data_IF_980428641250
#
_entry.id   IF_980428641250
#
_cell.length_a   1.000
_cell.length_b   1.000
_cell.length_c   1.000
_cell.angle_alpha   90.00
_cell.angle_beta   90.00
_cell.angle_gamma   90.00
#
_symmetry.space_group_name_H-M   'P 1'
#
loop_
_entity.id
_entity.type
_entity.pdbx_description
1 polymer ?
#
# COMPACT_ATOMS: atom_id res chain seq x y z
N UNK A 1 -8.94 -42.23 18.49
CA UNK A 1 -7.50 -41.24 18.57
C UNK A 1 -7.20 -40.84 20.05
N UNK A 2 -6.51 -41.61 21.08
CA UNK A 2 -6.83 -41.55 22.67
C UNK A 2 -6.27 -39.65 22.76
N UNK A 3 -7.11 -38.97 23.33
CA UNK A 3 -6.79 -37.78 24.11
C UNK A 3 -5.90 -37.88 25.18
N UNK A 4 -4.14 -37.53 24.83
CA UNK A 4 -3.51 -37.24 25.99
C UNK A 4 -3.94 -35.80 26.76
N UNK A 5 -3.71 -36.17 27.95
CA UNK A 5 -4.09 -34.89 28.92
C UNK A 5 -2.78 -33.92 28.75
N UNK A 6 -3.73 -32.70 28.43
CA UNK A 6 -2.21 -31.85 27.94
C UNK A 6 -2.31 -30.87 29.40
N UNK A 7 -3.43 -30.27 30.22
CA UNK A 7 -2.92 -29.66 30.88
C UNK A 7 -2.19 -29.51 31.77
N UNK A 8 -1.24 -30.27 32.14
CA UNK A 8 0.01 -30.33 32.59
C UNK A 8 1.43 -30.29 31.87
N UNK A 9 0.86 -29.88 30.40
CA UNK A 9 2.14 -30.06 29.39
C UNK A 9 2.70 -28.58 30.03
N UNK A 10 4.31 -28.84 29.67
CA UNK A 10 5.22 -27.77 30.32
C UNK A 10 5.03 -26.32 28.79
N UNK A 11 4.96 -25.14 29.15
CA UNK A 11 4.66 -24.30 28.66
C UNK A 11 5.93 -23.84 27.43
N UNK A 12 5.80 -24.40 26.40
CA UNK A 12 6.92 -24.10 25.84
C UNK A 12 6.82 -22.64 24.92
N UNK A 13 8.10 -22.31 25.71
CA UNK A 13 8.31 -21.05 25.53
C UNK A 13 9.13 -20.03 24.48
N UNK A 14 7.90 -19.53 23.60
CA UNK A 14 8.52 -19.33 22.09
C UNK A 14 9.47 -18.29 22.63
N UNK A 15 9.45 -17.49 23.17
CA UNK A 15 10.47 -16.14 23.15
C UNK A 15 11.85 -16.74 23.99
N UNK A 16 13.25 -16.24 23.66
CA UNK A 16 14.66 -17.16 24.25
C UNK A 16 15.07 -17.89 23.31
N UNK A 17 14.29 -18.67 22.91
CA UNK A 17 15.17 -19.96 21.88
C UNK A 17 15.94 -19.51 20.73
N UNK A 18 16.55 -19.95 20.47
CA UNK A 18 17.86 -20.00 18.99
C UNK A 18 16.38 -20.13 17.92
N UNK A 19 15.98 -20.69 17.87
CA UNK A 19 14.94 -21.07 16.70
C UNK A 19 13.62 -19.56 16.49
N UNK A 20 13.67 -19.53 17.64
CA UNK A 20 12.44 -17.86 18.15
C UNK A 20 13.11 -16.78 17.25
N UNK A 21 14.49 -16.91 17.44
CA UNK A 21 15.25 -15.84 17.04
C UNK A 21 15.55 -15.88 15.31
N UNK A 22 16.21 -16.89 15.20
CA UNK A 22 16.27 -17.36 13.42
C UNK A 22 14.99 -17.21 12.44
N UNK A 23 13.89 -17.71 12.86
CA UNK A 23 12.50 -17.87 12.05
C UNK A 23 12.53 -17.05 10.91
N UNK A 24 12.52 -15.84 11.14
CA UNK A 24 13.01 -14.67 10.35
C UNK A 24 14.30 -14.68 9.38
N UNK A 25 15.41 -15.28 9.37
CA UNK A 25 16.64 -15.09 8.76
C UNK A 25 16.42 -15.68 7.08
N UNK A 26 15.53 -16.48 6.96
CA UNK A 26 15.35 -17.06 5.85
C UNK A 26 14.25 -16.04 4.76
N UNK A 27 13.15 -15.37 5.44
CA UNK A 27 12.57 -14.00 4.56
C UNK A 27 13.77 -12.88 4.54
N UNK A 28 14.46 -12.34 5.82
CA UNK A 28 15.18 -11.79 5.31
C UNK A 28 16.35 -11.80 4.36
N UNK A 29 17.08 -13.48 4.08
CA UNK A 29 17.24 -13.60 2.92
C UNK A 29 17.16 -13.60 1.59
N UNK A 30 15.63 -14.33 1.38
CA UNK A 30 14.88 -13.38 0.51
C UNK A 30 14.74 -12.27 0.20
N UNK A 31 14.01 -11.83 0.84
CA UNK A 31 13.88 -9.98 0.91
C UNK A 31 15.10 -9.34 0.17
N UNK A 32 16.91 -9.56 1.05
CA UNK A 32 18.16 -9.23 0.36
C UNK A 32 18.28 -9.42 -1.20
N UNK A 33 18.25 -10.92 -1.12
CA UNK A 33 18.12 -11.27 -2.53
C UNK A 33 17.18 -10.56 -3.76
N UNK A 34 16.27 -10.47 -3.26
CA UNK A 34 15.24 -9.89 -4.27
C UNK A 34 15.34 -8.49 -4.35
N UNK A 35 15.89 -7.40 -3.43
CA UNK A 35 15.92 -6.65 -3.65
C UNK A 35 17.37 -5.80 -4.40
N UNK A 36 18.65 -6.80 -4.52
CA UNK A 36 19.68 -6.63 -4.97
C UNK A 36 19.42 -7.28 -6.85
N UNK A 37 18.81 -8.65 -6.97
CA UNK A 37 18.03 -9.15 -8.16
C UNK A 37 16.97 -7.87 -8.63
N UNK A 38 16.09 -7.13 -8.22
CA UNK A 38 15.62 -6.04 -8.98
C UNK A 38 16.56 -4.54 -9.13
N UNK A 39 17.29 -4.44 -7.98
CA UNK A 39 18.51 -3.16 -8.09
C UNK A 39 19.25 -3.58 -9.89
N UNK A 40 19.73 -4.80 -9.91
CA UNK A 40 20.34 -5.22 -10.84
C UNK A 40 19.84 -5.12 -12.38
N UNK A 41 18.05 -5.96 -12.28
CA UNK A 41 17.80 -5.74 -13.32
C UNK A 41 16.99 -4.12 -13.92
N UNK A 42 16.75 -3.64 -12.94
CA UNK A 42 16.40 -1.86 -13.32
C UNK A 42 17.23 -1.52 -13.49
N UNK A 43 18.76 -1.26 -13.14
CA UNK A 43 20.24 -0.45 -13.34
C UNK A 43 20.30 -0.90 -14.90
N UNK A 44 20.15 -2.07 -15.38
CA UNK A 44 20.61 -2.43 -16.49
C UNK A 44 19.33 -1.97 -17.68
N UNK A 45 18.06 -2.09 -17.12
CA UNK A 45 16.92 -1.90 -17.57
C UNK A 45 17.16 -0.38 -18.40
N UNK A 46 18.03 0.31 -17.55
CA UNK A 46 18.05 2.10 -17.46
C UNK A 46 19.03 2.71 -18.09
N UNK A 47 20.08 1.79 -17.88
CA UNK A 47 21.23 1.68 -18.91
C UNK A 47 20.82 1.37 -20.22
N UNK A 48 20.10 0.42 -20.44
CA UNK A 48 19.99 -0.15 -22.05
C UNK A 48 18.79 0.70 -22.62
N UNK A 49 17.69 1.26 -21.78
CA UNK A 49 16.58 1.39 -21.78
C UNK A 49 16.51 3.10 -22.04
N UNK A 50 17.77 3.83 -22.06
CA UNK A 50 17.98 5.33 -22.08
C UNK A 50 17.26 6.20 -20.90
N UNK A 51 17.08 7.77 -21.52
CA UNK A 51 16.04 8.57 -20.85
C UNK A 51 14.64 8.25 -21.35
N UNK A 52 14.44 7.41 -22.11
CA UNK A 52 13.33 7.12 -22.80
C UNK A 52 12.73 6.25 -21.62
N UNK A 53 12.92 5.40 -20.90
CA UNK A 53 12.69 4.79 -20.07
C UNK A 53 12.12 5.44 -18.70
N UNK A 54 12.91 6.02 -18.56
CA UNK A 54 13.10 6.79 -17.28
C UNK A 54 12.07 7.94 -17.71
N UNK A 55 11.77 8.86 -18.62
CA UNK A 55 10.54 9.73 -19.38
C UNK A 55 8.83 8.71 -18.86
N UNK A 56 9.02 7.90 -19.33
CA UNK A 56 7.74 6.90 -19.92
C UNK A 56 7.75 6.79 -18.28
N UNK A 57 8.06 6.01 -17.05
CA UNK A 57 8.43 5.86 -15.93
C UNK A 57 8.01 7.59 -14.94
N UNK A 58 8.21 8.50 -15.19
CA UNK A 58 8.30 9.38 -14.82
C UNK A 58 6.66 9.83 -15.58
N UNK A 59 6.18 9.94 -16.52
CA UNK A 59 4.58 9.59 -17.25
C UNK A 59 3.78 8.83 -16.34
N UNK A 60 3.86 7.43 -16.42
CA UNK A 60 2.92 6.41 -15.94
C UNK A 60 2.87 6.55 -14.48
N UNK A 61 4.02 7.00 -13.71
CA UNK A 61 3.83 6.81 -11.81
C UNK A 61 3.84 7.91 -11.59
N UNK A 62 4.56 9.33 -12.09
CA UNK A 62 4.95 10.42 -11.27
C UNK A 62 4.13 11.67 -11.71
N UNK A 63 3.48 11.26 -13.04
CA UNK A 63 3.07 12.79 -13.79
C UNK A 63 1.44 12.30 -13.47
N UNK A 64 0.89 13.05 -12.36
CA UNK A 64 -0.40 13.63 -12.55
C UNK A 64 -1.01 13.66 -13.15
N UNK A 65 -2.00 13.40 -13.63
CA UNK A 65 -3.04 13.33 -14.74
C UNK A 65 -3.32 15.21 -14.34
N UNK A 66 -3.92 15.77 -15.82
CA UNK A 66 -3.84 16.91 -15.91
C UNK A 66 -5.31 17.39 -15.56
N UNK A 67 -6.08 16.31 -15.72
CA UNK A 67 -7.56 16.14 -15.09
C UNK A 67 -7.46 16.39 -13.29
N UNK A 68 -6.17 15.40 -12.58
CA UNK A 68 -6.21 15.63 -11.42
C UNK A 68 -5.57 16.80 -10.56
N UNK A 69 -4.12 17.29 -11.64
CA UNK A 69 -4.16 18.49 -11.16
C UNK A 69 -5.09 19.54 -10.86
N UNK A 70 -6.12 19.47 -12.53
CA UNK A 70 -6.58 20.68 -12.25
C UNK A 70 -8.02 20.66 -10.77
N UNK A 71 -8.36 19.13 -11.21
CA UNK A 71 -9.23 19.06 -10.06
C UNK A 71 -8.83 19.57 -8.76
N UNK A 72 -7.29 19.03 -8.23
CA UNK A 72 -6.86 19.60 -6.85
C UNK A 72 -6.38 21.25 -7.02
N UNK A 73 -6.49 21.56 -7.94
CA UNK A 73 -6.11 22.97 -8.19
C UNK A 73 -7.54 24.15 -7.91
N UNK A 74 -8.65 23.32 -8.62
CA UNK A 74 -10.05 23.74 -8.84
C UNK A 74 -10.75 23.54 -6.80
N UNK A 75 -9.93 22.63 -6.23
CA UNK A 75 -10.36 22.19 -5.00
C UNK A 75 -9.21 23.22 -3.95
N UNK A 76 -8.52 23.62 -4.36
CA UNK A 76 -7.05 24.25 -3.75
C UNK A 76 -7.66 26.11 -3.84
N UNK A 77 -8.13 26.36 -5.18
CA UNK A 77 -8.50 27.58 -5.25
C UNK A 77 -9.74 28.65 -5.17
N UNK A 78 -10.76 27.12 -4.50
CA UNK A 78 -11.94 27.71 -4.64
C UNK A 78 -12.00 28.18 -2.71
N UNK A 79 -12.78 29.42 -2.76
CA UNK A 79 -12.47 29.56 -1.42
C UNK A 79 -13.79 28.64 -0.27
N UNK A 80 -14.37 27.47 -1.10
CA UNK A 80 -14.71 26.54 -0.58
C UNK A 80 -14.02 25.19 0.10
N UNK A 81 -13.91 25.19 1.18
CA UNK A 81 -13.30 24.71 1.71
C UNK A 81 -13.35 22.34 1.45
N UNK A 82 -13.14 22.11 0.90
CA UNK A 82 -13.26 20.66 0.70
C UNK A 82 -13.88 19.60 2.03
N UNK A 83 -15.13 19.69 1.64
CA UNK A 83 -16.13 18.79 2.52
C UNK A 83 -14.95 17.52 2.51
N UNK A 84 -15.51 17.12 4.22
CA UNK A 84 -14.90 16.04 4.26
C UNK A 84 -15.88 14.60 3.86
N UNK A 85 -14.96 13.73 3.41
CA UNK A 85 -15.83 12.55 3.22
C UNK A 85 -17.15 11.91 3.29
N UNK A 86 -17.05 12.03 4.89
CA UNK A 86 -18.05 11.76 5.78
C UNK A 86 -19.72 12.82 5.31
N UNK A 87 -19.31 14.19 5.24
CA UNK A 87 -20.31 15.03 4.71
C UNK A 87 -21.02 15.03 3.60
N UNK A 88 -19.67 14.12 2.25
CA UNK A 88 -20.16 14.19 1.30
C UNK A 88 -21.18 13.19 1.67
N UNK A 89 -20.88 11.70 1.91
CA UNK A 89 -21.95 10.68 2.12
C UNK A 89 -23.40 11.17 2.68
N UNK A 90 -23.41 12.38 3.76
CA UNK A 90 -24.28 12.71 4.04
C UNK A 90 -25.25 13.53 3.50
N UNK A 91 -24.51 14.14 2.15
CA UNK A 91 -25.07 15.03 1.50
C UNK A 91 -26.18 14.06 0.55
N UNK A 92 -25.15 12.90 0.02
CA UNK A 92 -25.66 11.84 -0.74
C UNK A 92 -26.50 11.43 -0.80
N UNK A 93 -26.90 11.47 0.84
CA UNK A 93 -28.22 10.03 1.61
C UNK A 93 -29.49 11.17 1.77
N UNK A 94 -29.50 12.08 1.97
CA UNK A 94 -30.15 13.16 2.30
C UNK A 94 -30.57 13.56 0.76
N UNK A 95 -30.03 13.66 0.04
CA UNK A 95 -30.51 14.36 -1.75
C UNK A 95 -30.98 13.11 -2.27
N UNK A 96 -30.72 11.95 -1.99
CA UNK A 96 -31.47 10.76 -2.23
C UNK A 96 -33.44 10.54 -1.68
N UNK A 97 -32.91 11.07 -0.17
CA UNK A 97 -34.25 10.89 0.64
C UNK A 97 -35.13 11.92 0.33
N UNK A 98 -34.78 12.96 -0.45
CA UNK A 98 -35.26 14.14 -0.90
C UNK A 98 -36.14 13.71 -2.23
N UNK A 99 -35.08 13.43 -2.85
CA UNK A 99 -35.71 12.36 -4.41
C UNK A 99 -36.82 11.32 -4.30
N UNK A 100 -37.12 11.23 -3.40
CA UNK A 100 -37.93 9.97 -2.72
C UNK A 100 -38.97 10.64 -1.98
N UNK A 101 -39.36 11.89 -1.59
CA UNK A 101 -40.07 12.37 -0.96
C UNK A 101 -40.69 13.14 -2.15
N UNK A 102 -40.30 13.61 -3.03
CA UNK A 102 -41.14 14.40 -4.60
C UNK A 102 -41.84 13.08 -5.19
#
# INVERSE_FOLDING_TARGET
MGGVDTSRWKPRRAKGTVIFKTRNQFAWGVIAAGTVLFGVVYSIASYIGGEELKQRMQRDFYEKTEEEIDRRNLMRFSLVAPKRGDTIRKLLEEEKEDQARK
#
